data_IF_910339861952
#
_entry.id   IF_910339861952
#
_cell.length_a   1.000
_cell.length_b   1.000
_cell.length_c   1.000
_cell.angle_alpha   90.00
_cell.angle_beta   90.00
_cell.angle_gamma   90.00
#
_symmetry.space_group_name_H-M   'P 1'
#
loop_
_entity.id
_entity.type
_entity.pdbx_description
1 polymer ?
#
# COMPACT_ATOMS: atom_id res chain seq x y z
N UNK A 1 -6.51 -18.40 47.70
CA UNK A 1 -5.21 -17.70 47.72
C UNK A 1 -5.19 -18.24 46.25
N UNK A 2 -4.97 -20.19 45.75
CA UNK A 2 -4.38 -20.12 44.18
C UNK A 2 -5.21 -20.12 43.33
N UNK A 3 -6.52 -20.00 43.20
CA UNK A 3 -7.76 -19.35 42.37
C UNK A 3 -7.38 -18.06 42.37
N UNK A 4 -7.26 -17.33 43.19
CA UNK A 4 -6.89 -15.98 43.32
C UNK A 4 -5.85 -15.50 42.70
N UNK A 5 -4.56 -15.95 42.47
CA UNK A 5 -3.41 -15.94 42.21
C UNK A 5 -2.97 -16.65 40.42
N UNK A 6 -4.14 -17.47 40.33
CA UNK A 6 -4.25 -17.95 39.11
C UNK A 6 -4.84 -16.68 37.94
N UNK A 7 -6.02 -16.14 38.68
CA UNK A 7 -7.27 -14.93 38.03
C UNK A 7 -6.11 -13.81 37.46
N UNK A 8 -4.77 -13.47 38.52
CA UNK A 8 -4.36 -11.99 38.69
C UNK A 8 -3.31 -12.30 37.17
N UNK A 9 -2.92 -13.76 37.56
CA UNK A 9 -1.90 -14.10 35.99
C UNK A 9 -2.50 -13.72 34.52
N UNK A 10 -3.63 -14.19 34.60
CA UNK A 10 -4.64 -14.21 33.41
C UNK A 10 -5.34 -13.11 33.20
N UNK A 11 -4.97 -12.33 34.01
CA UNK A 11 -5.26 -10.90 33.71
C UNK A 11 -3.90 -10.13 33.26
N UNK A 12 -3.08 -10.60 33.78
CA UNK A 12 -1.34 -9.94 33.11
C UNK A 12 -0.79 -10.79 31.84
N UNK A 13 -1.25 -11.64 31.70
CA UNK A 13 -1.27 -12.33 30.55
C UNK A 13 -1.87 -12.10 28.92
N UNK A 14 -3.60 -11.88 29.40
CA UNK A 14 -4.14 -11.37 29.03
C UNK A 14 -3.92 -9.28 28.10
N UNK A 15 -3.50 -9.06 29.08
CA UNK A 15 -3.43 -7.36 28.86
C UNK A 15 -1.65 -7.57 28.36
N UNK A 16 -0.63 -8.13 28.96
CA UNK A 16 0.37 -8.56 28.08
C UNK A 16 0.23 -8.68 26.13
N UNK A 17 -0.37 -9.69 26.54
CA UNK A 17 -0.62 -10.10 24.15
C UNK A 17 -1.24 -8.73 23.80
N UNK A 18 -2.58 -8.15 24.62
CA UNK A 18 -3.55 -7.29 23.70
C UNK A 18 -1.80 -5.76 23.82
N UNK A 19 -1.40 -5.75 25.07
CA UNK A 19 0.10 -4.59 24.64
C UNK A 19 0.69 -4.79 23.56
N UNK A 20 1.22 -6.54 23.28
CA UNK A 20 2.16 -6.69 21.80
C UNK A 20 1.10 -6.52 20.53
N UNK A 21 -0.11 -7.10 20.73
CA UNK A 21 -0.72 -7.05 19.63
C UNK A 21 -0.77 -5.09 18.96
N UNK A 22 -1.09 -4.40 20.11
CA UNK A 22 -1.22 -2.78 19.46
C UNK A 22 0.18 -2.52 18.79
N UNK A 23 1.80 -3.12 20.03
CA UNK A 23 3.07 -2.71 19.16
C UNK A 23 2.74 -2.85 17.96
N UNK A 24 2.72 -4.12 17.42
CA UNK A 24 2.73 -5.02 15.69
C UNK A 24 2.11 -4.22 15.46
N UNK A 25 0.90 -3.60 15.45
CA UNK A 25 -0.19 -2.74 14.82
C UNK A 25 0.95 -0.91 14.26
N UNK A 26 1.47 -0.63 15.41
CA UNK A 26 1.77 0.71 15.23
C UNK A 26 2.41 1.01 13.89
N UNK A 27 3.33 -0.20 13.15
CA UNK A 27 3.84 0.43 11.96
C UNK A 27 2.86 0.44 10.79
N UNK A 28 1.78 -0.23 11.19
CA UNK A 28 1.15 -0.24 10.15
C UNK A 28 -0.02 0.66 10.09
N UNK A 29 -0.02 1.37 11.07
CA UNK A 29 -1.38 2.95 11.39
C UNK A 29 -0.57 4.06 11.28
N UNK A 30 0.99 3.77 10.75
CA UNK A 30 1.99 5.04 10.54
C UNK A 30 2.16 4.96 8.80
N UNK A 31 2.04 3.62 8.68
CA UNK A 31 2.02 3.64 6.86
C UNK A 31 0.76 4.05 6.20
N UNK A 32 -0.35 3.70 7.01
CA UNK A 32 -1.60 3.57 6.48
C UNK A 32 -1.93 5.32 6.67
N UNK A 33 -1.28 6.01 7.65
CA UNK A 33 -1.80 7.69 7.94
C UNK A 33 -0.95 8.34 6.73
N UNK A 34 0.42 7.93 6.13
CA UNK A 34 0.65 8.45 5.10
C UNK A 34 0.53 8.53 3.77
N UNK A 35 -0.11 7.47 3.72
CA UNK A 35 -1.06 6.96 2.00
C UNK A 35 -0.13 5.99 1.43
N UNK A 36 1.06 5.07 2.05
CA UNK A 36 1.21 3.90 1.80
C UNK A 36 0.53 3.27 1.12
N UNK A 37 0.51 2.27 -0.35
CA UNK A 37 -0.24 1.66 -1.11
C UNK A 37 -1.00 0.30 -0.30
N UNK A 38 -1.88 -0.89 -0.38
CA UNK A 38 -2.35 -1.64 -0.07
C UNK A 38 -1.39 -2.93 0.59
N UNK A 39 -0.31 -3.26 -0.78
CA UNK A 39 0.15 -4.36 -1.08
C UNK A 39 1.61 -3.74 -0.26
N UNK A 40 2.08 -2.84 -0.38
CA UNK A 40 3.46 -2.70 0.61
C UNK A 40 3.54 -2.24 2.20
N UNK A 41 1.97 -1.58 2.64
CA UNK A 41 1.50 -1.75 3.95
C UNK A 41 1.10 -2.98 4.56
N UNK A 42 0.84 -4.20 3.62
CA UNK A 42 0.74 -5.55 4.27
C UNK A 42 1.83 -5.82 4.46
N UNK A 43 2.97 -5.43 3.36
CA UNK A 43 4.44 -6.10 3.37
C UNK A 43 4.99 -5.21 5.10
N UNK A 44 4.64 -4.36 5.45
CA UNK A 44 5.40 -3.55 6.70
C UNK A 44 4.57 -4.21 7.93
N UNK A 45 3.04 -4.36 7.54
CA UNK A 45 2.83 -4.57 8.91
C UNK A 45 3.02 -6.57 9.16
N UNK A 46 3.48 -7.10 7.90
CA UNK A 46 3.96 -8.68 7.99
C UNK A 46 5.06 -8.56 8.74
N UNK A 47 6.27 -7.68 8.59
CA UNK A 47 7.54 -7.54 8.82
C UNK A 47 7.58 -7.05 10.75
N UNK A 48 6.44 -6.15 10.90
CA UNK A 48 5.92 -6.11 12.52
C UNK A 48 5.56 -7.19 12.65
N UNK A 49 4.94 -7.93 12.48
CA UNK A 49 4.61 -9.21 13.18
C UNK A 49 5.62 -10.29 13.29
N UNK A 50 6.38 -10.05 12.00
CA UNK A 50 7.87 -11.16 11.93
C UNK A 50 8.88 -10.32 13.40
N UNK A 51 8.64 -9.22 13.38
CA UNK A 51 9.45 -8.75 14.70
C UNK A 51 8.86 -9.82 15.92
N UNK A 52 8.46 -10.72 16.33
CA UNK A 52 8.06 -11.13 16.96
C UNK A 52 9.09 -12.37 17.27
N UNK A 53 9.01 -12.57 15.93
CA UNK A 53 10.12 -14.08 16.23
C UNK A 53 11.53 -13.51 16.47
N UNK A 54 11.77 -12.19 16.00
CA UNK A 54 13.18 -12.13 15.57
C UNK A 54 13.83 -10.87 16.86
N UNK A 55 13.13 -11.20 18.05
CA UNK A 55 13.82 -10.35 18.96
C UNK A 55 13.67 -8.91 19.02
N UNK A 56 12.32 -8.34 18.35
CA UNK A 56 11.95 -7.18 17.64
C UNK A 56 12.90 -6.24 16.65
N UNK A 57 14.00 -6.66 16.04
CA UNK A 57 14.93 -6.28 14.85
C UNK A 57 14.29 -5.14 13.91
N UNK A 58 13.44 -6.91 13.56
CA UNK A 58 12.17 -6.34 12.23
C UNK A 58 11.05 -5.24 12.44
N UNK A 59 10.86 -5.37 13.95
CA UNK A 59 10.02 -4.34 14.07
C UNK A 59 10.51 -2.80 14.24
N UNK A 60 11.48 -2.77 14.56
CA UNK A 60 12.06 -1.25 14.14
C UNK A 60 12.68 -1.30 12.98
N UNK A 61 12.73 -1.94 11.99
CA UNK A 61 12.88 -2.08 10.57
C UNK A 61 11.36 -1.91 10.07
N UNK A 62 10.80 -2.15 10.11
CA UNK A 62 9.34 -1.86 9.68
C UNK A 62 8.76 -0.81 10.09
N UNK A 63 9.41 -0.02 11.20
CA UNK A 63 9.04 1.55 11.49
C UNK A 63 9.49 2.31 10.30
N UNK A 64 11.01 1.73 10.65
CA UNK A 64 12.06 2.48 9.79
C UNK A 64 11.19 2.72 8.31
N UNK A 65 10.48 1.74 7.62
CA UNK A 65 10.32 1.39 6.68
C UNK A 65 8.76 2.09 6.26
N UNK A 66 8.07 2.15 7.63
CA UNK A 66 6.95 3.31 7.54
C UNK A 66 7.19 4.90 7.49
N UNK A 67 8.27 5.20 7.54
CA UNK A 67 8.80 6.37 8.14
C UNK A 67 9.63 6.86 6.61
N UNK A 68 10.29 5.65 5.96
CA UNK A 68 11.15 6.05 5.09
C UNK A 68 10.21 5.72 3.36
N UNK A 69 9.40 5.31 3.62
CA UNK A 69 9.30 4.70 2.37
C UNK A 69 7.63 5.62 1.78
N UNK A 70 8.02 6.28 0.31
CA UNK A 70 7.26 7.81 0.35
C UNK A 70 6.03 7.03 -0.33
N UNK A 71 5.08 7.91 -0.17
CA UNK A 71 3.56 7.41 -0.71
C UNK A 71 3.23 7.34 -1.72
N UNK A 72 3.12 6.66 -2.67
CA UNK A 72 2.67 6.78 -4.08
C UNK A 72 1.27 7.45 -4.32
N UNK A 73 -0.05 7.37 -3.24
CA UNK A 73 -1.02 7.33 -3.23
C UNK A 73 -0.92 9.42 -3.50
N UNK A 74 -0.40 9.96 -3.43
CA UNK A 74 -0.28 11.47 -3.37
C UNK A 74 0.14 11.47 -5.14
N UNK A 75 1.10 10.79 -5.77
CA UNK A 75 0.88 10.77 -7.46
C UNK A 75 -0.22 9.94 -8.03
N UNK A 76 -1.13 9.22 -7.33
CA UNK A 76 -2.09 8.51 -7.82
C UNK A 76 -3.51 8.38 -7.98
N UNK A 77 -3.66 10.07 -7.46
CA UNK A 77 -4.98 10.07 -7.06
C UNK A 77 -5.46 10.50 -8.86
N UNK A 78 -5.02 10.31 -10.17
CA UNK A 78 -5.45 10.19 -11.64
C UNK A 78 -5.09 9.39 -12.15
N UNK A 79 -4.66 7.78 -11.70
CA UNK A 79 -4.52 7.06 -12.63
C UNK A 79 -6.42 6.19 -12.89
N UNK A 80 -6.58 7.09 -13.91
CA UNK A 80 -7.77 6.86 -14.42
C UNK A 80 -7.85 5.02 -14.36
N UNK A 81 -8.73 4.59 -13.37
CA UNK A 81 -9.16 2.97 -13.25
C UNK A 81 -9.69 2.86 -14.62
N UNK A 82 -8.84 2.07 -15.56
CA UNK A 82 -9.09 2.00 -16.45
C UNK A 82 -10.25 0.26 -16.59
N UNK A 83 -10.98 0.63 -16.08
CA UNK A 83 -12.12 -0.78 -16.32
C UNK A 83 -12.07 -1.33 -17.09
N UNK A 84 -12.12 -0.98 -18.24
CA UNK A 84 -12.11 -1.47 -19.21
C UNK A 84 -11.05 -1.49 -20.65
N UNK A 85 -10.94 -3.42 -20.08
CA UNK A 85 -9.86 -3.71 -21.73
C UNK A 85 -9.47 -3.47 -23.01
N UNK A 86 -11.11 -2.57 -23.46
CA UNK A 86 -10.94 -2.06 -24.68
C UNK A 86 -10.31 -0.80 -24.81
N UNK A 87 -9.92 0.01 -23.97
CA UNK A 87 -9.33 1.09 -24.11
C UNK A 87 -7.94 1.53 -24.15
N UNK A 88 -7.24 0.63 -23.57
CA UNK A 88 -5.58 0.08 -23.55
C UNK A 88 -5.62 0.03 -24.64
N UNK A 89 -6.55 -1.20 -25.74
CA UNK A 89 -6.41 -1.85 -26.95
C UNK A 89 -5.88 -0.60 -28.07
N UNK A 90 -7.10 0.77 -27.88
CA UNK A 90 -7.15 1.14 -28.68
C UNK A 90 -6.09 2.80 -28.15
N UNK A 91 -5.72 2.50 -27.11
CA UNK A 91 -4.65 3.40 -26.94
C UNK A 91 -3.30 2.94 -27.83
N UNK A 92 -2.83 1.40 -27.46
CA UNK A 92 -1.88 0.51 -27.92
C UNK A 92 -2.27 0.75 -29.94
N UNK A 93 -3.01 0.64 -30.33
CA UNK A 93 -3.36 1.22 -31.43
C UNK A 93 -2.59 2.45 -32.24
N UNK A 94 -3.50 3.08 -31.16
CA UNK A 94 -3.09 5.12 -31.32
C UNK A 94 -1.57 5.17 -31.40
N UNK A 95 -0.56 4.17 -30.75
CA UNK A 95 0.41 4.62 -30.69
C UNK A 95 0.88 3.44 -31.41
N UNK A 96 0.76 2.56 -31.99
CA UNK A 96 1.28 2.14 -32.98
C UNK A 96 0.89 3.12 -34.53
N UNK A 97 -0.35 3.71 -34.82
CA UNK A 97 -0.48 4.40 -35.99
C UNK A 97 0.94 5.55 -35.74
N UNK A 98 0.63 6.24 -34.57
CA UNK A 98 1.89 7.05 -34.38
C UNK A 98 3.48 6.97 -34.84
N UNK A 99 3.64 5.63 -34.73
CA UNK A 99 4.92 4.72 -34.65
C UNK A 99 5.24 5.12 -36.16
N UNK A 100 3.95 4.48 -36.77
CA UNK A 100 4.32 4.52 -38.27
C UNK A 100 4.30 5.30 -38.88
N UNK A 101 4.42 6.73 -38.53
CA UNK A 101 4.24 8.18 -39.23
C UNK A 101 3.38 8.13 -39.94
N UNK A 102 2.13 7.90 -39.83
CA UNK A 102 0.27 8.13 -40.07
C UNK A 102 -0.04 9.59 -39.07
N UNK A 103 0.40 9.68 -38.30
CA UNK A 103 -0.15 10.58 -37.70
C UNK A 103 0.74 11.54 -37.26
N UNK A 104 0.90 12.69 -36.82
CA UNK A 104 1.83 13.84 -36.38
C UNK A 104 1.32 14.25 -35.23
N UNK A 105 2.91 14.67 -34.56
CA UNK A 105 2.58 14.47 -32.73
C UNK A 105 1.45 15.51 -32.35
N UNK A 106 1.12 16.68 -33.05
CA UNK A 106 -0.50 17.05 -32.40
C UNK A 106 -1.62 16.73 -32.70
N UNK A 107 -2.18 15.24 -33.51
CA UNK A 107 -3.26 14.81 -33.49
C UNK A 107 -3.04 13.73 -32.64
N UNK A 108 -2.16 13.01 -32.85
CA UNK A 108 -2.00 11.64 -31.41
C UNK A 108 -2.28 12.50 -29.95
N UNK A 109 -1.55 13.92 -30.29
CA UNK A 109 -1.98 14.45 -27.82
C UNK A 109 -3.45 14.96 -28.20
N UNK A 110 -4.05 15.24 -29.34
CA UNK A 110 -5.58 15.89 -28.68
C UNK A 110 -6.35 14.24 -29.26
N UNK A 111 -5.97 13.44 -29.76
CA UNK A 111 -6.88 11.77 -29.61
C UNK A 111 -6.50 10.94 -28.05
N UNK A 112 -5.20 11.73 -27.97
CA UNK A 112 -5.17 10.85 -26.44
C UNK A 112 -6.12 11.52 -25.01
N UNK A 113 -5.85 12.70 -25.59
CA UNK A 113 -7.00 13.87 -24.75
C UNK A 113 -8.20 13.32 -24.94
N UNK A 114 -8.64 13.11 -25.60
CA UNK A 114 -10.20 12.75 -26.00
C UNK A 114 -10.34 11.30 -25.23
N UNK A 115 -9.51 10.72 -25.32
CA UNK A 115 -9.88 9.29 -25.46
C UNK A 115 -9.83 8.81 -23.44
N UNK A 116 -9.05 10.03 -22.90
CA UNK A 116 -8.78 10.36 -21.84
C UNK A 116 -10.01 10.77 -20.99
N UNK A 117 -10.78 11.60 -22.12
CA UNK A 117 -11.78 12.62 -21.58
C UNK A 117 -13.26 11.75 -21.29
N UNK A 118 -13.08 10.40 -22.51
CA UNK A 118 -14.36 9.86 -22.65
C UNK A 118 -14.72 8.72 -21.53
N UNK A 119 -13.40 9.04 -20.79
CA UNK A 119 -13.49 7.30 -19.93
C UNK A 119 -13.35 7.91 -18.22
#
# INVERSE_FOLDING_TARGET
MIFLIGLVYFVVIAFCIAFTIFLCMVPGIIAKSRGITDSERTTIIVLAWCGLLTMFITWWIALVLALVWQPKTWVNKEKPKVDNVSDLDDLQKLHKLYKSGALTQKEYENLKKDILKDM
#
